data_IF_864665369429
#
_entry.id   IF_864665369429
#
_cell.length_a   1.000
_cell.length_b   1.000
_cell.length_c   1.000
_cell.angle_alpha   90.00
_cell.angle_beta   90.00
_cell.angle_gamma   90.00
#
_symmetry.space_group_name_H-M   'P 1'
#
loop_
_entity.id
_entity.type
_entity.pdbx_description
1 polymer ?
#
# COMPACT_ATOMS: atom_id res chain seq x y z
N UNK A 1 -12.75 -8.04 -14.55
CA UNK A 1 -11.68 -8.40 -15.33
C UNK A 1 -11.81 -6.54 -15.94
N UNK A 2 -10.54 -5.61 -15.21
CA UNK A 2 -9.47 -4.85 -15.14
C UNK A 2 -8.21 -4.82 -15.66
N UNK A 3 -7.35 -5.46 -15.73
CA UNK A 3 -6.20 -5.44 -16.29
C UNK A 3 -5.85 -4.56 -17.81
N UNK A 4 -6.63 -3.46 -17.29
CA UNK A 4 -6.39 -2.17 -18.50
C UNK A 4 -5.11 -1.97 -18.95
N UNK A 5 -4.31 -2.08 -18.51
CA UNK A 5 -3.26 -1.41 -18.13
C UNK A 5 -2.45 -0.44 -17.40
N UNK A 6 -3.58 0.05 -16.84
CA UNK A 6 -3.87 1.59 -16.31
C UNK A 6 -2.67 1.73 -14.94
N UNK A 7 -1.51 2.48 -14.65
CA UNK A 7 -0.43 2.51 -13.76
C UNK A 7 -1.11 2.99 -12.44
N UNK A 8 -1.01 2.25 -11.41
CA UNK A 8 -1.45 2.28 -10.23
C UNK A 8 -0.89 3.42 -9.49
N UNK A 9 -1.97 4.13 -8.71
CA UNK A 9 -1.15 5.64 -8.16
C UNK A 9 -0.50 5.03 -7.30
N UNK A 10 0.31 5.84 -6.90
CA UNK A 10 1.69 5.53 -5.85
C UNK A 10 1.43 5.57 -4.41
N UNK A 11 1.85 5.11 -3.75
CA UNK A 11 1.76 4.81 -2.26
C UNK A 11 2.53 5.41 -1.57
N UNK A 12 2.56 6.38 -0.88
CA UNK A 12 3.53 6.98 -0.13
C UNK A 12 3.43 7.05 1.59
N UNK A 13 4.12 6.43 2.32
CA UNK A 13 4.00 6.20 3.37
C UNK A 13 5.33 7.29 4.65
N UNK A 14 4.60 7.81 5.34
CA UNK A 14 5.65 9.30 5.63
C UNK A 14 5.30 8.10 7.47
N UNK A 15 6.96 8.38 8.08
CA UNK A 15 7.25 7.98 9.54
C UNK A 15 6.44 8.94 10.09
N UNK A 16 5.17 9.04 10.92
CA UNK A 16 4.61 9.64 11.79
C UNK A 16 3.27 8.66 12.38
N UNK A 17 2.82 9.36 13.34
CA UNK A 17 1.42 8.72 13.93
C UNK A 17 0.09 9.18 13.17
N UNK A 18 0.76 9.85 12.67
CA UNK A 18 -0.85 10.66 11.72
C UNK A 18 -0.57 11.44 10.21
N UNK A 19 -1.76 11.19 9.27
CA UNK A 19 -0.95 11.88 8.23
C UNK A 19 -0.98 14.05 8.30
N UNK A 20 -0.09 14.40 8.05
CA UNK A 20 0.16 15.64 8.15
C UNK A 20 -1.43 16.19 7.45
N UNK A 21 -2.14 17.11 8.13
CA UNK A 21 -2.94 18.37 7.21
C UNK A 21 -2.13 19.53 6.60
N UNK A 22 -1.98 18.88 5.12
CA UNK A 22 -1.43 19.52 4.12
C UNK A 22 -2.06 19.38 2.75
N UNK A 23 -1.90 20.21 1.82
CA UNK A 23 -2.29 19.61 0.55
C UNK A 23 -1.09 18.65 -0.20
N UNK A 24 -1.25 17.40 -1.29
CA UNK A 24 -0.85 16.48 -1.40
C UNK A 24 -1.48 16.73 -2.91
N UNK A 25 -0.38 16.47 -3.83
CA UNK A 25 -0.33 15.87 -5.22
C UNK A 25 -1.33 15.05 -5.43
N UNK A 26 -1.87 15.57 -6.77
CA UNK A 26 -3.39 14.77 -6.96
C UNK A 26 -2.77 13.60 -7.62
N UNK A 27 -3.68 12.44 -7.93
CA UNK A 27 -3.02 11.06 -8.45
C UNK A 27 -1.95 10.25 -7.09
N UNK A 28 -1.78 10.86 -6.32
CA UNK A 28 -1.18 9.75 -5.22
C UNK A 28 -1.55 9.56 -3.99
N UNK A 29 -1.51 8.22 -3.03
CA UNK A 29 -2.05 7.76 -2.20
C UNK A 29 -1.07 8.38 -0.61
N UNK A 30 -1.54 9.01 0.17
CA UNK A 30 -0.80 9.32 1.27
C UNK A 30 -1.03 8.30 2.58
N UNK A 31 -0.51 7.74 3.20
CA UNK A 31 -0.53 7.12 4.33
C UNK A 31 0.58 7.42 5.11
N UNK A 32 0.42 6.82 6.93
CA UNK A 32 1.21 7.45 7.51
C UNK A 32 1.60 6.24 8.74
N UNK A 33 2.62 6.03 8.98
CA UNK A 33 2.57 4.73 10.41
C UNK A 33 3.78 5.16 10.63
N UNK A 34 4.59 4.67 12.34
CA UNK A 34 5.26 4.58 13.26
C UNK A 34 6.98 4.20 12.53
N UNK A 35 6.77 3.46 11.50
CA UNK A 35 7.83 2.40 10.81
C UNK A 35 8.17 3.30 9.67
N UNK A 36 7.60 4.08 8.79
CA UNK A 36 7.93 4.65 7.92
C UNK A 36 7.76 3.83 6.36
N UNK A 37 7.20 2.77 6.76
CA UNK A 37 7.71 1.65 5.50
C UNK A 37 6.49 0.68 5.34
N UNK A 38 6.52 -0.57 4.29
CA UNK A 38 5.03 -0.84 3.77
C UNK A 38 5.27 -2.58 5.55
N UNK A 39 4.66 -2.14 5.89
CA UNK A 39 4.05 -3.00 6.94
C UNK A 39 2.85 -4.21 6.95
N UNK A 40 2.86 -5.01 7.73
CA UNK A 40 1.50 -6.07 7.27
C UNK A 40 -0.06 -5.19 7.20
N UNK A 41 0.11 -3.90 8.77
CA UNK A 41 -1.26 -3.30 8.30
C UNK A 41 -1.61 -2.60 6.90
N UNK A 42 -0.38 -2.19 6.45
CA UNK A 42 -0.06 -1.30 5.09
C UNK A 42 -0.60 -2.05 4.38
N UNK A 43 -0.17 -3.59 4.12
CA UNK A 43 -0.27 -4.72 2.63
C UNK A 43 -2.01 -5.28 2.60
N UNK A 44 -2.59 -5.26 4.09
CA UNK A 44 -3.86 -5.39 4.14
C UNK A 44 -4.55 -4.31 3.53
N UNK A 45 -4.15 -3.04 3.97
CA UNK A 45 -5.14 -2.39 3.44
C UNK A 45 -4.81 -2.26 2.54
N UNK A 46 -3.36 -1.91 1.26
CA UNK A 46 -3.26 -2.15 -0.16
C UNK A 46 -3.87 -3.11 -1.11
N UNK A 47 -4.18 -4.11 -0.04
CA UNK A 47 -4.64 -5.55 -1.27
C UNK A 47 -6.55 -5.18 -1.09
N UNK A 48 -7.04 -4.55 -0.35
CA UNK A 48 -8.54 -4.45 -0.37
C UNK A 48 -8.78 -2.98 -1.06
N UNK A 49 -7.77 -2.17 -1.06
CA UNK A 49 -8.41 -0.66 -1.51
C UNK A 49 -8.28 -0.28 -2.76
N UNK A 50 -7.12 -0.89 -3.05
CA UNK A 50 -5.96 -0.42 -4.77
C UNK A 50 -6.05 -1.96 -5.67
N UNK A 51 -6.15 -3.29 -5.09
CA UNK A 51 -4.97 -4.15 -5.89
C UNK A 51 -6.64 -4.83 -6.61
N UNK A 52 -6.19 -5.38 -7.76
CA UNK A 52 -7.38 -6.18 -8.28
C UNK A 52 -6.11 -7.48 -9.18
N UNK A 53 -5.25 -7.18 -9.54
CA UNK A 53 -4.48 -8.45 -10.08
C UNK A 53 -2.77 -8.24 -9.43
N UNK A 54 -2.15 -9.74 -8.68
CA UNK A 54 -0.94 -9.52 -7.83
C UNK A 54 0.12 -9.46 -9.12
N UNK A 55 1.44 -8.58 -8.32
CA UNK A 55 2.78 -9.34 -9.28
C UNK A 55 3.87 -8.49 -7.92
N UNK A 56 4.00 -9.42 -6.82
CA UNK A 56 4.68 -9.01 -5.81
C UNK A 56 5.90 -9.06 -5.96
N UNK A 57 7.03 -8.03 -5.22
CA UNK A 57 8.45 -8.72 -5.19
C UNK A 57 8.48 -9.45 -4.04
N UNK A 58 10.10 -10.07 -3.98
CA UNK A 58 10.22 -10.98 -2.80
C UNK A 58 10.71 -10.32 -1.69
N UNK A 59 9.79 -8.89 -1.45
CA UNK A 59 10.12 -8.47 0.35
C UNK A 59 9.59 -9.14 1.41
N UNK A 60 10.40 -8.75 2.38
CA UNK A 60 10.34 -9.86 3.78
C UNK A 60 8.32 -9.83 3.71
N UNK A 61 7.65 -8.68 4.04
CA UNK A 61 6.65 -8.19 4.71
C UNK A 61 5.34 -8.48 3.51
N UNK A 62 5.91 -8.98 2.47
CA UNK A 62 5.07 -10.12 1.39
C UNK A 62 4.64 -11.23 1.60
N UNK A 63 5.47 -11.81 2.47
CA UNK A 63 5.76 -13.51 2.39
C UNK A 63 5.19 -13.51 3.53
N UNK A 64 4.29 -12.90 4.42
CA UNK A 64 3.98 -13.13 6.02
C UNK A 64 2.89 -14.28 5.65
N UNK A 65 2.38 -14.91 6.63
CA UNK A 65 1.25 -15.75 6.59
C UNK A 65 -0.01 -14.93 6.99
N UNK A 66 -0.02 -14.28 7.37
CA UNK A 66 -1.06 -13.48 7.20
C UNK A 66 -1.32 -12.21 6.06
N UNK A 67 -0.71 -11.93 5.61
CA UNK A 67 -0.66 -10.99 4.15
C UNK A 67 -0.99 -12.03 3.31
N UNK A 68 -0.50 -13.75 3.22
CA UNK A 68 -0.88 -14.80 2.38
C UNK A 68 -2.35 -15.30 2.54
N UNK A 69 -3.24 -14.82 3.81
CA UNK A 69 -4.33 -15.02 3.71
C UNK A 69 -5.17 -14.43 3.18
N UNK A 70 -4.76 -12.99 2.92
CA UNK A 70 -5.63 -11.87 2.08
C UNK A 70 -5.62 -12.03 0.68
N UNK A 71 -4.63 -12.80 0.14
CA UNK A 71 -4.64 -12.99 -1.37
C UNK A 71 -5.69 -14.16 -1.19
#
# INVERSE_FOLDING_TARGET
>A
YLADGTKLSPVIIFKLKKIPCEEFPEGVVIRANSEGWMNEEEMIWWIENIWSLLVLDSFSAHKTEVVKKQL
#
